data_IF_302303520175
#
_entry.id   IF_302303520175
#
_cell.length_a   1.000
_cell.length_b   1.000
_cell.length_c   1.000
_cell.angle_alpha   90.00
_cell.angle_beta   90.00
_cell.angle_gamma   90.00
#
_symmetry.space_group_name_H-M   'P 1'
#
loop_
_entity.id
_entity.type
_entity.pdbx_description
1 polymer ?
#
# COMPACT_ATOMS: atom_id res chain seq x y z
N UNK A 1 -32.34 9.95 -35.85
CA UNK A 1 -32.06 9.15 -34.46
C UNK A 1 -30.47 8.09 -34.61
N UNK A 2 -29.81 8.17 -35.85
CA UNK A 2 -28.96 7.19 -36.12
C UNK A 2 -27.97 8.35 -35.63
N UNK A 3 -27.34 9.04 -35.76
CA UNK A 3 -26.31 10.40 -35.25
C UNK A 3 -25.78 9.89 -33.86
N UNK A 4 -26.80 9.57 -32.65
CA UNK A 4 -26.48 9.93 -31.93
C UNK A 4 -25.56 8.22 -31.36
N UNK A 5 -26.45 7.30 -31.76
CA UNK A 5 -25.77 5.71 -31.94
C UNK A 5 -24.17 5.52 -32.19
N UNK A 6 -24.38 6.27 -32.98
CA UNK A 6 -22.56 6.30 -33.94
C UNK A 6 -21.97 6.98 -32.83
N UNK A 7 -22.11 8.31 -32.23
CA UNK A 7 -21.08 8.93 -31.56
C UNK A 7 -20.89 8.15 -30.01
N UNK A 8 -21.56 7.11 -29.58
CA UNK A 8 -21.45 6.37 -28.60
C UNK A 8 -20.69 5.38 -28.36
N UNK A 9 -20.65 4.91 -29.33
CA UNK A 9 -19.68 3.82 -30.07
C UNK A 9 -18.35 3.90 -30.46
N UNK A 10 -18.23 5.18 -30.83
CA UNK A 10 -16.96 5.77 -31.21
C UNK A 10 -16.14 6.32 -29.88
N UNK A 11 -16.91 6.87 -29.22
CA UNK A 11 -16.30 7.71 -27.49
C UNK A 11 -16.17 6.18 -26.87
N UNK A 12 -16.76 5.25 -26.61
CA UNK A 12 -16.72 3.79 -26.21
C UNK A 12 -15.33 3.21 -27.01
N UNK A 13 -15.00 3.24 -28.21
CA UNK A 13 -13.84 2.37 -28.81
C UNK A 13 -12.62 3.50 -28.50
N UNK A 14 -13.13 4.86 -28.58
CA UNK A 14 -11.34 5.89 -28.20
C UNK A 14 -11.20 5.53 -27.07
N UNK A 15 -12.04 5.24 -26.01
CA UNK A 15 -11.80 5.19 -24.59
C UNK A 15 -11.23 3.58 -24.35
N UNK A 16 -12.13 3.04 -24.89
CA UNK A 16 -11.59 1.76 -24.69
C UNK A 16 -9.55 1.16 -25.67
N UNK A 17 -9.40 2.06 -26.51
CA UNK A 17 -8.53 2.23 -26.99
C UNK A 17 -7.17 2.83 -25.91
N UNK A 18 -7.85 3.68 -25.35
CA UNK A 18 -6.65 4.59 -24.34
C UNK A 18 -6.47 3.55 -23.63
N UNK A 19 -7.24 3.04 -22.73
CA UNK A 19 -7.00 1.77 -21.85
C UNK A 19 -5.96 0.96 -21.94
N UNK A 20 -6.09 0.36 -23.02
CA UNK A 20 -5.46 -0.61 -23.76
C UNK A 20 -3.73 -0.20 -23.66
N UNK A 21 -3.98 1.10 -24.59
CA UNK A 21 -2.63 1.74 -24.57
C UNK A 21 -1.72 1.94 -23.11
N UNK A 22 -2.63 2.61 -21.96
CA UNK A 22 -2.00 2.33 -20.88
C UNK A 22 -1.82 1.21 -20.04
N UNK A 23 -2.53 0.14 -20.71
CA UNK A 23 -2.35 -1.18 -20.39
C UNK A 23 -0.78 -1.51 -20.79
N UNK A 24 -0.61 -0.98 -22.47
CA UNK A 24 0.89 -1.61 -22.83
C UNK A 24 1.93 -0.60 -22.28
N UNK A 25 1.49 0.76 -22.58
CA UNK A 25 2.65 1.16 -21.97
C UNK A 25 3.46 1.24 -20.91
N UNK A 26 2.55 0.49 -19.55
CA UNK A 26 2.76 0.06 -18.57
C UNK A 26 3.67 -0.99 -18.48
N UNK A 27 3.58 -1.33 -19.01
CA UNK A 27 4.50 -2.59 -19.31
C UNK A 27 6.12 -2.19 -19.75
N UNK A 28 6.61 -1.20 -20.28
CA UNK A 28 7.33 -0.57 -20.37
C UNK A 28 8.07 0.11 -19.19
N UNK A 29 7.50 0.39 -18.21
CA UNK A 29 7.57 0.89 -16.96
C UNK A 29 9.28 1.14 -16.40
N UNK A 30 10.29 -0.03 -16.42
CA UNK A 30 11.37 -0.23 -16.64
C UNK A 30 12.22 0.81 -17.50
N UNK A 31 11.09 1.50 -18.08
CA UNK A 31 11.92 2.56 -19.26
C UNK A 31 12.26 3.96 -18.54
N UNK A 32 11.62 4.22 -18.19
CA UNK A 32 11.10 5.32 -17.75
C UNK A 32 9.70 6.08 -16.54
N UNK A 33 9.76 6.83 -15.69
CA UNK A 33 9.20 6.90 -15.25
C UNK A 33 7.59 7.91 -15.33
N UNK A 34 7.81 8.01 -16.46
CA UNK A 34 6.22 8.25 -17.37
C UNK A 34 5.60 6.98 -17.93
N UNK A 35 6.30 5.88 -17.81
CA UNK A 35 5.49 4.37 -18.35
C UNK A 35 4.97 3.99 -16.73
N UNK A 36 5.97 3.97 -15.76
CA UNK A 36 5.96 3.60 -14.46
C UNK A 36 4.65 4.05 -13.90
N UNK A 37 4.23 5.59 -13.88
CA UNK A 37 2.89 5.96 -13.72
C UNK A 37 1.90 5.37 -14.34
N UNK A 38 1.78 5.50 -15.69
CA UNK A 38 0.72 4.47 -15.97
C UNK A 38 0.80 2.98 -15.45
N UNK A 39 1.77 2.11 -15.20
CA UNK A 39 1.59 0.89 -14.46
C UNK A 39 0.38 0.57 -13.29
N UNK A 40 0.32 2.29 -12.67
CA UNK A 40 0.07 2.02 -11.44
C UNK A 40 -1.81 1.77 -11.59
N UNK A 41 -2.61 1.45 -12.67
CA UNK A 41 -4.06 2.46 -13.38
C UNK A 41 -4.80 0.54 -13.86
N UNK A 42 -4.41 -0.33 -13.16
CA UNK A 42 -4.25 -1.43 -13.84
C UNK A 42 -5.86 -1.93 -13.44
N UNK A 43 -6.30 -1.29 -12.20
CA UNK A 43 -7.79 -1.43 -12.09
C UNK A 43 -8.90 -0.58 -12.48
N UNK A 44 -8.28 0.64 -12.71
CA UNK A 44 -8.94 1.69 -13.59
C UNK A 44 -9.16 1.30 -15.23
N UNK A 45 -7.81 0.70 -15.71
CA UNK A 45 -7.76 -0.10 -17.08
C UNK A 45 -8.76 -1.20 -17.27
N UNK A 46 -9.03 -2.15 -15.85
CA UNK A 46 -9.92 -2.99 -16.35
C UNK A 46 -11.26 -2.47 -16.15
N UNK A 47 -11.50 -1.57 -15.44
CA UNK A 47 -12.82 -1.05 -15.44
C UNK A 47 -13.39 -0.76 -16.39
N UNK A 48 -12.51 0.34 -16.81
CA UNK A 48 -12.98 1.10 -17.68
C UNK A 48 -13.02 0.40 -19.19
N UNK A 49 -11.81 -0.23 -19.35
CA UNK A 49 -12.09 -1.06 -21.02
C UNK A 49 -13.18 -1.87 -20.72
N UNK A 50 -13.58 -2.81 -19.39
CA UNK A 50 -14.47 -3.68 -19.88
C UNK A 50 -15.82 -3.07 -20.04
N UNK A 51 -16.09 -1.74 -19.68
CA UNK A 51 -17.46 -0.97 -20.17
C UNK A 51 -16.99 -0.75 -21.64
N UNK A 52 -16.38 -0.30 -22.12
CA UNK A 52 -16.14 0.42 -23.27
C UNK A 52 -16.37 -1.17 -23.91
N UNK A 53 -15.52 -1.85 -23.56
CA UNK A 53 -15.49 -3.47 -24.49
C UNK A 53 -17.19 -3.47 -24.61
N UNK A 54 -17.75 -3.51 -24.02
CA UNK A 54 -19.38 -3.77 -23.53
C UNK A 54 -20.36 -2.98 -24.32
N UNK A 55 -19.88 -1.82 -24.08
CA UNK A 55 -20.21 -0.93 -25.10
C UNK A 55 -20.16 -1.12 -26.69
N UNK A 56 -18.82 -1.37 -27.16
CA UNK A 56 -18.60 -1.89 -28.46
C UNK A 56 -19.31 -2.95 -28.97
N UNK A 57 -19.36 -4.36 -28.35
CA UNK A 57 -19.46 -4.86 -28.75
C UNK A 57 -21.24 -5.13 -28.40
N UNK A 58 -22.14 -4.89 -27.73
CA UNK A 58 -23.56 -4.04 -27.77
C UNK A 58 -24.13 -3.81 -28.94
N UNK A 59 -22.69 -2.69 -29.61
CA UNK A 59 -22.81 -1.85 -31.00
C UNK A 59 -22.36 -3.23 -32.33
N UNK A 60 -21.98 -4.48 -31.98
CA UNK A 60 -21.36 -5.62 -33.09
C UNK A 60 -20.37 -5.33 -33.70
N UNK A 61 -19.22 -3.95 -32.81
CA UNK A 61 -18.21 -3.47 -33.74
C UNK A 61 -17.05 -4.95 -33.28
N UNK A 62 -17.31 -5.82 -34.17
CA UNK A 62 -16.59 -7.38 -33.60
C UNK A 62 -14.75 -6.99 -33.07
N UNK A 63 -14.31 -6.34 -34.49
CA UNK A 63 -12.49 -5.69 -34.28
C UNK A 63 -12.59 -4.68 -33.05
N UNK A 64 -12.71 -3.67 -32.80
CA UNK A 64 -12.45 -2.95 -31.41
C UNK A 64 -12.97 -3.84 -30.12
N UNK A 65 -13.88 -4.82 -30.45
CA UNK A 65 -14.54 -5.69 -29.23
C UNK A 65 -13.27 -6.56 -28.82
N UNK A 66 -12.86 -7.17 -29.49
CA UNK A 66 -11.43 -8.04 -30.00
C UNK A 66 -9.91 -7.41 -29.14
N UNK A 67 -9.90 -6.27 -29.72
CA UNK A 67 -8.90 -5.71 -29.77
C UNK A 67 -8.91 -4.72 -28.08
N UNK A 68 -10.30 -3.96 -27.75
CA UNK A 68 -10.09 -3.68 -26.14
C UNK A 68 -10.01 -4.98 -25.33
N UNK A 69 -10.82 -5.60 -25.77
CA UNK A 69 -10.92 -7.23 -24.31
C UNK A 69 -9.62 -7.64 -24.42
N UNK A 70 -8.81 -7.46 -25.08
CA UNK A 70 -7.27 -8.20 -25.30
C UNK A 70 -6.61 -7.12 -23.83
N UNK A 71 -7.22 -6.26 -23.56
CA UNK A 71 -6.55 -5.07 -22.75
C UNK A 71 -6.92 -5.20 -21.67
N UNK A 72 -8.50 -5.99 -21.36
CA UNK A 72 -8.66 -6.18 -20.48
C UNK A 72 -8.54 -7.42 -19.73
N UNK A 73 -8.40 -8.35 -20.84
CA UNK A 73 -7.32 -9.86 -20.55
C UNK A 73 -6.77 -9.49 -19.73
N UNK A 74 -5.76 -9.03 -20.35
CA UNK A 74 -4.03 -8.46 -19.68
C UNK A 74 -4.29 -8.00 -18.09
N UNK A 75 -5.07 -7.24 -18.17
CA UNK A 75 -5.26 -6.45 -16.69
C UNK A 75 -6.45 -7.43 -15.34
N UNK A 76 -7.08 -8.27 -16.26
CA UNK A 76 -7.75 -9.34 -15.05
C UNK A 76 -6.57 -10.38 -15.00
N UNK A 77 -5.54 -10.48 -16.18
CA UNK A 77 -4.69 -11.76 -15.40
C UNK A 77 -3.70 -10.65 -14.63
N UNK A 78 -3.60 -9.52 -14.51
CA UNK A 78 -2.60 -8.93 -13.95
C UNK A 78 -3.13 -8.92 -11.99
N UNK A 79 -4.29 -8.69 -12.11
CA UNK A 79 -5.13 -8.07 -10.90
C UNK A 79 -5.96 -9.80 -10.22
N UNK A 80 -5.68 -10.73 -11.15
CA UNK A 80 -6.66 -11.38 -10.01
C UNK A 80 -5.55 -11.53 -8.89
N UNK A 81 -5.03 -12.02 -8.66
CA UNK A 81 -3.87 -12.44 -7.80
C UNK A 81 -4.54 -11.97 -6.18
N UNK A 82 -5.02 -10.97 -6.56
CA UNK A 82 -5.70 -9.94 -5.49
C UNK A 82 -6.77 -10.35 -5.06
N UNK A 83 -7.81 -11.11 -5.90
CA UNK A 83 -9.01 -11.70 -6.07
C UNK A 83 -8.89 -13.17 -5.42
N UNK A 84 -8.20 -13.63 -6.04
CA UNK A 84 -8.07 -15.25 -6.27
C UNK A 84 -6.72 -15.32 -5.37
N UNK A 85 -7.06 -16.52 -4.46
CA UNK A 85 -6.15 -17.59 -3.81
C UNK A 85 -6.39 -17.61 -2.21
N UNK A 86 -6.33 -18.12 -1.43
CA UNK A 86 -6.18 -18.83 0.00
C UNK A 86 -5.75 -17.52 0.70
N UNK A 87 -6.51 -16.95 2.09
CA UNK A 87 -5.57 -16.52 2.76
C UNK A 87 -5.48 -17.18 4.24
N UNK A 88 -4.17 -17.35 4.23
CA UNK A 88 -3.60 -18.59 4.59
C UNK A 88 -4.48 -18.70 6.62
N UNK A 89 -4.60 -19.64 6.92
CA UNK A 89 -5.02 -19.33 8.47
C UNK A 89 -3.81 -19.72 9.79
N UNK A 90 -3.76 -18.97 10.31
CA UNK A 90 -2.66 -19.77 11.61
C UNK A 90 -3.51 -20.93 12.55
N UNK A 91 -2.82 -21.14 13.05
CA UNK A 91 -2.63 -22.34 14.10
C UNK A 91 -3.50 -21.85 15.21
N UNK A 92 -4.84 -22.56 16.01
CA UNK A 92 -5.70 -22.09 16.71
C UNK A 92 -4.94 -22.02 18.10
N UNK A 93 -4.98 -20.26 18.12
CA UNK A 93 -4.12 -20.11 19.54
C UNK A 93 -2.78 -19.50 19.50
N UNK A 94 -2.88 -19.31 17.98
CA UNK A 94 -1.24 -18.67 17.79
C UNK A 94 -0.95 -17.48 18.43
N UNK A 95 -0.21 -16.84 18.64
CA UNK A 95 -0.22 -15.40 19.17
C UNK A 95 0.13 -14.66 17.88
N UNK A 96 -0.70 -13.43 18.01
CA UNK A 96 -0.64 -12.47 17.22
C UNK A 96 -0.65 -11.10 17.33
N UNK A 97 -0.33 -10.55 16.42
CA UNK A 97 0.06 -8.60 16.69
C UNK A 97 -0.32 -7.94 15.43
N UNK A 98 -1.33 -6.65 16.10
CA UNK A 98 -2.01 -5.87 15.15
C UNK A 98 -1.03 -4.72 15.00
N UNK A 99 -1.07 -4.52 13.28
CA UNK A 99 -0.19 -3.27 13.48
C UNK A 99 -0.75 -2.58 12.17
N UNK A 100 -1.00 -1.02 12.49
CA UNK A 100 -1.48 -0.09 11.53
C UNK A 100 -0.91 1.15 11.30
N UNK A 101 -1.09 1.35 10.40
CA UNK A 101 -0.69 2.09 9.18
C UNK A 101 -1.35 3.59 8.69
N UNK A 102 -1.15 4.92 8.97
CA UNK A 102 -1.66 5.76 8.25
C UNK A 102 -0.34 7.10 7.75
N UNK A 103 -0.79 7.10 6.64
CA UNK A 103 0.00 8.66 5.94
C UNK A 103 -0.97 9.68 6.34
N UNK A 104 -0.36 10.64 7.30
CA UNK A 104 -1.33 11.62 7.98
C UNK A 104 -1.60 12.96 7.41
N UNK A 105 -1.01 12.61 5.98
CA UNK A 105 -1.02 14.37 4.91
C UNK A 105 -0.79 15.71 6.08
N UNK A 106 0.72 15.88 6.22
CA UNK A 106 1.35 16.74 6.67
C UNK A 106 0.48 18.36 6.70
N UNK A 107 -0.43 18.41 5.72
CA UNK A 107 -1.41 19.55 5.40
C UNK A 107 -3.07 19.39 6.03
N UNK A 108 -3.06 17.89 6.50
CA UNK A 108 -3.81 17.77 7.09
C UNK A 108 -4.67 18.90 8.04
N UNK A 109 -6.09 19.06 8.18
CA UNK A 109 -6.50 20.43 9.75
C UNK A 109 -6.86 20.01 10.40
N UNK A 110 -7.68 18.60 10.00
CA UNK A 110 -8.65 17.67 11.02
C UNK A 110 -7.69 16.69 12.01
N UNK A 111 -6.59 17.09 12.69
CA UNK A 111 -6.04 15.91 13.51
C UNK A 111 -6.36 15.57 14.13
N UNK A 112 -7.34 16.11 14.60
CA UNK A 112 -8.32 15.08 15.71
C UNK A 112 -8.70 13.89 15.45
N UNK A 113 -9.12 13.93 14.04
CA UNK A 113 -9.30 12.60 13.72
C UNK A 113 -8.12 11.10 13.37
N UNK A 114 -6.87 11.61 13.41
CA UNK A 114 -5.92 10.70 13.39
C UNK A 114 -6.00 10.12 14.94
N UNK A 115 -5.79 11.23 15.82
CA UNK A 115 -5.88 10.55 17.30
C UNK A 115 -7.18 9.82 17.61
N UNK A 116 -8.30 9.80 17.00
CA UNK A 116 -9.51 9.03 16.96
C UNK A 116 -9.05 7.65 16.11
N UNK A 117 -8.28 7.80 14.82
CA UNK A 117 -8.07 6.41 14.70
C UNK A 117 -7.13 6.03 15.57
N UNK A 118 -5.78 6.52 15.99
CA UNK A 118 -5.34 5.76 16.56
C UNK A 118 -6.13 5.03 17.93
N UNK A 119 -7.08 5.98 18.64
CA UNK A 119 -7.74 5.18 19.61
C UNK A 119 -8.87 3.60 19.15
N UNK A 120 -9.39 4.04 18.12
CA UNK A 120 -10.08 3.05 17.13
C UNK A 120 -9.01 1.67 16.71
N UNK A 121 -8.35 1.63 16.22
CA UNK A 121 -7.41 1.51 15.75
C UNK A 121 -7.28 -0.12 16.33
N UNK A 122 -7.27 -0.24 17.67
CA UNK A 122 -6.99 -1.03 18.11
C UNK A 122 -5.48 -2.42 17.92
N UNK A 123 -4.83 -1.28 17.40
CA UNK A 123 -3.39 -2.02 17.25
C UNK A 123 -2.25 -1.77 18.35
N UNK A 124 -1.60 -2.96 18.12
CA UNK A 124 -0.45 -3.08 19.21
C UNK A 124 0.50 -2.24 19.05
N UNK A 125 1.05 -1.56 17.58
CA UNK A 125 1.65 -0.75 17.22
C UNK A 125 1.15 0.18 15.89
N UNK A 126 1.21 1.41 16.07
CA UNK A 126 0.69 2.25 14.81
C UNK A 126 1.99 3.13 14.12
N UNK A 127 2.07 2.91 13.19
CA UNK A 127 2.94 3.79 12.15
C UNK A 127 2.52 4.79 11.52
N UNK A 128 2.72 6.01 11.64
CA UNK A 128 2.40 7.00 11.04
C UNK A 128 3.28 7.89 10.01
N UNK A 129 3.45 8.31 8.80
CA UNK A 129 3.80 9.09 7.94
C UNK A 129 3.45 10.28 7.45
N UNK A 130 4.65 11.11 7.36
CA UNK A 130 4.06 12.46 7.13
C UNK A 130 3.46 13.41 8.47
N UNK A 131 3.88 12.90 9.33
CA UNK A 131 4.06 13.73 10.87
C UNK A 131 4.54 14.86 11.12
N UNK A 132 3.63 15.89 11.47
CA UNK A 132 4.07 17.38 12.36
C UNK A 132 4.14 17.31 13.58
N UNK A 133 4.97 18.19 13.76
CA UNK A 133 4.75 18.56 15.31
C UNK A 133 3.51 19.00 15.95
N UNK A 134 2.67 19.51 15.32
CA UNK A 134 1.42 19.77 15.83
C UNK A 134 0.38 18.66 16.04
N UNK A 135 0.85 17.26 15.33
CA UNK A 135 -0.03 16.00 15.63
C UNK A 135 0.88 15.40 16.50
N UNK A 136 2.33 15.99 16.94
CA UNK A 136 2.98 14.99 17.80
C UNK A 136 2.41 15.83 19.41
N UNK A 137 2.29 16.80 19.39
CA UNK A 137 1.81 17.47 20.55
C UNK A 137 0.25 17.14 20.90
N UNK A 138 -0.79 17.01 19.77
CA UNK A 138 -1.79 16.84 19.90
C UNK A 138 -1.89 14.76 20.28
N UNK A 139 -1.36 14.26 20.20
CA UNK A 139 -0.99 12.77 20.56
C UNK A 139 -0.61 12.58 22.56
N UNK A 140 0.51 13.86 22.49
CA UNK A 140 0.82 13.69 23.61
C UNK A 140 0.00 14.23 25.03
N UNK A 141 -0.55 15.44 24.25
CA UNK A 141 -1.55 16.26 25.02
C UNK A 141 -2.89 15.16 25.58
N UNK A 142 -2.80 13.97 24.62
CA UNK A 142 -4.23 13.03 24.72
C UNK A 142 -4.34 12.34 25.73
N UNK A 143 -4.11 12.59 27.08
CA UNK A 143 -4.08 11.96 27.85
C UNK A 143 -5.04 10.40 28.55
N UNK A 144 -6.21 10.91 27.30
CA UNK A 144 -7.14 9.38 27.36
C UNK A 144 -7.15 8.07 26.65
N UNK A 145 -6.02 9.15 25.61
CA UNK A 145 -5.59 7.87 24.92
C UNK A 145 -4.78 6.43 25.25
N UNK A 146 -5.13 5.56 25.36
CA UNK A 146 -4.39 4.19 25.86
C UNK A 146 -3.12 3.99 25.07
N UNK A 147 -2.04 4.86 24.47
CA UNK A 147 -1.26 5.11 23.64
C UNK A 147 -0.40 6.35 23.92
N UNK A 148 1.16 5.60 23.49
CA UNK A 148 2.34 6.47 23.93
C UNK A 148 2.96 6.98 22.59
N UNK A 149 3.77 7.47 22.18
CA UNK A 149 4.73 7.96 21.12
C UNK A 149 5.82 7.26 21.31
N UNK A 150 6.24 6.22 20.75
CA UNK A 150 7.93 5.42 21.13
C UNK A 150 8.60 6.00 20.92
N UNK A 151 8.67 6.39 19.34
CA UNK A 151 9.34 7.06 18.59
C UNK A 151 8.99 8.11 17.31
N UNK A 152 9.75 8.98 17.17
CA UNK A 152 9.70 10.05 16.36
C UNK A 152 10.89 10.10 15.49
N UNK A 153 10.35 11.15 14.04
CA UNK A 153 11.42 11.38 13.40
C UNK A 153 12.03 12.60 14.32
N UNK A 154 13.78 13.45 13.68
CA UNK A 154 13.75 14.82 14.45
C UNK A 154 13.46 15.83 13.25
N UNK A 155 12.64 15.71 11.97
CA UNK A 155 12.39 16.58 10.92
C UNK A 155 10.86 16.46 10.87
N UNK A 156 10.51 15.68 11.77
CA UNK A 156 9.16 14.85 11.26
C UNK A 156 9.00 13.88 10.18
N UNK A 157 7.58 13.69 9.93
CA UNK A 157 8.05 12.40 9.07
C UNK A 157 7.15 11.34 8.92
N UNK A 158 7.89 10.43 10.26
CA UNK A 158 7.69 9.16 10.93
C UNK A 158 7.51 9.51 12.50
N UNK A 159 6.45 8.46 12.68
CA UNK A 159 6.09 8.39 14.23
C UNK A 159 5.54 6.67 13.78
N UNK A 160 6.35 6.40 15.73
CA UNK A 160 5.85 5.07 16.17
C UNK A 160 5.14 5.23 17.82
N UNK A 161 3.85 4.87 17.74
CA UNK A 161 3.08 5.09 18.55
C UNK A 161 2.83 3.58 18.87
N UNK A 162 2.57 3.46 20.15
CA UNK A 162 2.49 1.59 20.72
C UNK A 162 1.85 2.11 21.97
N UNK A 163 0.96 0.62 22.07
CA UNK A 163 -0.24 0.39 23.37
C UNK A 163 0.22 0.73 24.41
N UNK A 164 0.11 1.31 25.57
CA UNK A 164 0.77 1.91 26.73
C UNK A 164 0.43 0.93 27.65
N UNK A 165 0.06 -0.15 27.33
CA UNK A 165 -0.01 -1.71 27.97
C UNK A 165 1.67 -2.47 27.66
N UNK A 166 2.04 -2.16 26.93
CA UNK A 166 3.17 -2.46 26.33
C UNK A 166 4.45 -2.33 26.77
N UNK A 167 4.57 -0.42 27.24
CA UNK A 167 5.22 0.37 28.24
C UNK A 167 5.95 -0.54 29.16
N UNK A 168 7.62 -0.82 28.81
CA UNK A 168 8.18 -1.45 29.96
C UNK A 168 8.78 -2.69 29.68
N UNK A 169 8.21 -3.34 28.33
CA UNK A 169 8.32 -4.58 27.96
C UNK A 169 9.72 -4.41 27.02
N UNK A 170 10.80 -4.61 28.23
CA UNK A 170 12.02 -5.03 27.06
C UNK A 170 12.65 -5.70 26.18
N UNK A 171 11.58 -6.88 25.72
CA UNK A 171 11.54 -6.90 24.10
C UNK A 171 10.93 -6.20 23.04
N UNK A 172 10.84 -4.86 23.12
CA UNK A 172 10.20 -4.06 22.19
C UNK A 172 11.26 -3.19 22.21
N UNK A 173 11.85 -2.86 21.09
CA UNK A 173 13.28 -2.17 21.27
C UNK A 173 12.81 -1.12 19.81
N UNK A 174 12.57 -0.18 19.31
CA UNK A 174 13.02 1.12 17.98
C UNK A 174 14.06 1.90 17.49
N UNK A 175 14.58 2.14 16.61
CA UNK A 175 15.33 2.95 16.36
C UNK A 175 15.09 3.75 14.85
N UNK A 176 15.71 4.82 14.57
CA UNK A 176 15.51 5.21 13.02
C UNK A 176 16.65 4.51 12.34
N UNK A 177 16.42 4.40 10.97
CA UNK A 177 17.72 4.35 9.97
C UNK A 177 17.25 4.79 8.76
N UNK A 178 17.99 4.58 7.76
CA UNK A 178 17.91 5.55 6.57
C UNK A 178 17.69 3.85 5.56
N UNK A 179 16.84 4.13 4.47
CA UNK A 179 17.14 3.61 3.37
C UNK A 179 17.61 3.93 1.94
N UNK A 180 18.76 3.24 1.25
CA UNK A 180 18.84 3.97 -0.25
C UNK A 180 19.92 5.62 0.19
N UNK A 181 19.81 6.12 -0.56
CA UNK A 181 20.38 7.49 -0.46
C UNK A 181 19.47 8.49 -0.26
N UNK A 182 18.28 8.16 -0.02
CA UNK A 182 17.38 9.45 0.51
C UNK A 182 17.42 9.67 1.37
N UNK A 183 17.11 11.37 1.82
CA UNK A 183 17.09 11.40 3.48
C UNK A 183 15.49 11.31 4.10
N UNK A 184 14.77 10.79 3.45
CA UNK A 184 13.53 9.98 4.31
C UNK A 184 14.51 8.89 5.47
N UNK A 185 13.48 8.64 6.19
CA UNK A 185 14.33 7.92 7.53
C UNK A 185 12.97 6.87 7.38
N UNK A 186 13.32 6.00 7.95
CA UNK A 186 12.46 4.44 8.42
C UNK A 186 12.84 4.28 9.56
N UNK A 187 11.69 3.89 10.26
CA UNK A 187 11.60 2.98 11.89
C UNK A 187 11.75 1.69 11.59
N UNK A 188 12.45 0.87 12.06
CA UNK A 188 13.16 -0.38 12.68
C UNK A 188 12.08 -0.89 14.52
N UNK A 189 11.15 -1.51 14.38
CA UNK A 189 10.86 -2.28 15.53
C UNK A 189 11.00 -3.36 15.52
N UNK A 190 11.71 -3.71 16.58
CA UNK A 190 11.88 -5.24 17.34
C UNK A 190 10.82 -5.69 18.23
N UNK A 191 10.35 -6.71 18.02
CA UNK A 191 9.54 -7.31 19.25
C UNK A 191 9.43 -8.86 19.05
N UNK A 192 8.59 -9.22 19.41
CA UNK A 192 8.30 -10.77 19.73
C UNK A 192 6.90 -11.20 19.63
N UNK A 193 6.54 -12.32 18.83
CA UNK A 193 5.14 -12.90 18.83
C UNK A 193 5.41 -14.47 19.60
N UNK A 194 4.90 -14.80 20.63
CA UNK A 194 4.96 -15.42 21.70
C UNK A 194 6.82 -15.50 22.02
N UNK A 195 7.25 -16.41 21.51
CA UNK A 195 8.36 -16.77 22.16
C UNK A 195 9.42 -16.30 20.73
N UNK A 196 9.27 -15.91 19.50
CA UNK A 196 9.57 -15.90 18.12
C UNK A 196 9.85 -14.16 17.77
N UNK A 197 10.87 -13.75 17.89
CA UNK A 197 11.44 -12.65 17.49
C UNK A 197 11.22 -12.27 16.45
N UNK A 198 10.60 -10.79 15.57
CA UNK A 198 10.36 -10.42 14.54
C UNK A 198 10.68 -9.07 14.58
N UNK A 199 10.70 -8.54 13.30
CA UNK A 199 11.09 -7.32 13.08
C UNK A 199 9.98 -6.33 12.17
N UNK A 200 9.78 -5.36 12.28
CA UNK A 200 9.19 -4.26 11.50
C UNK A 200 10.36 -3.08 11.11
N UNK A 201 9.96 -3.54 9.38
CA UNK A 201 10.33 -1.79 8.32
C UNK A 201 9.26 -0.81 8.05
N UNK A 202 9.28 0.33 8.93
CA UNK A 202 8.23 1.12 8.21
C UNK A 202 8.77 1.98 8.06
N UNK A 203 8.30 2.49 6.48
CA UNK A 203 8.85 3.93 5.72
C UNK A 203 7.66 4.39 5.20
N UNK A 204 8.24 5.49 4.44
CA UNK A 204 7.80 6.03 3.08
C UNK A 204 8.44 6.27 2.60
N UNK A 205 8.25 5.94 0.82
CA UNK A 205 8.79 6.29 -0.18
C UNK A 205 9.02 7.90 -0.86
N UNK A 206 9.95 8.16 -1.51
CA UNK A 206 9.15 9.76 -2.32
C UNK A 206 7.94 9.26 -3.19
N UNK A 207 7.20 10.37 -3.27
CA UNK A 207 6.10 10.13 -4.20
C UNK A 207 6.46 10.69 -5.99
N UNK A 208 6.12 9.92 -6.63
CA UNK A 208 6.88 9.73 -8.21
C UNK A 208 6.56 10.59 -9.37
N UNK A 209 6.47 12.06 -8.49
CA UNK A 209 5.73 13.47 -9.56
C UNK A 209 6.59 13.85 -10.58
N UNK A 210 8.17 12.82 -10.24
CA UNK A 210 9.02 13.43 -11.50
C UNK A 210 10.37 12.33 -11.23
N UNK A 211 11.20 12.58 -12.57
CA UNK A 211 11.59 11.43 -12.87
C UNK A 211 13.01 11.09 -11.54
N UNK A 212 13.64 12.37 -10.92
CA UNK A 212 14.18 12.03 -9.99
C UNK A 212 13.96 11.97 -8.64
N UNK A 213 12.21 12.04 -8.38
CA UNK A 213 11.76 11.27 -6.95
C UNK A 213 10.89 9.90 -7.40
N UNK A 214 11.01 9.28 -8.72
CA UNK A 214 10.92 7.93 -8.93
C UNK A 214 11.97 7.24 -8.56
N UNK A 215 12.98 7.64 -8.74
CA UNK A 215 14.96 6.86 -8.71
C UNK A 215 14.77 6.81 -7.60
N UNK A 216 14.35 7.92 -6.84
CA UNK A 216 14.70 7.82 -5.24
C UNK A 216 13.75 6.87 -4.71
N UNK A 217 12.59 6.61 -4.89
CA UNK A 217 11.61 5.58 -4.47
C UNK A 217 11.83 4.23 -5.21
N UNK A 218 12.67 4.12 -5.88
CA UNK A 218 13.00 2.95 -6.74
C UNK A 218 14.29 2.38 -5.83
N UNK A 219 15.13 3.37 -5.59
CA UNK A 219 16.51 3.60 -4.63
C UNK A 219 15.89 2.52 -3.75
N UNK A 220 15.20 3.46 -2.85
CA UNK A 220 14.31 2.76 -0.89
C UNK A 220 13.81 1.47 -1.68
N UNK A 221 13.18 1.28 -2.32
CA UNK A 221 12.19 -0.27 -2.14
C UNK A 221 13.49 -1.24 -2.41
N UNK A 222 14.78 -0.75 -3.41
CA UNK A 222 15.83 -1.40 -3.77
C UNK A 222 16.53 -1.77 -2.27
N UNK A 223 17.43 -0.61 -1.33
CA UNK A 223 17.52 -0.72 -0.04
C UNK A 223 16.74 -1.57 0.96
N UNK A 224 15.44 -1.55 0.92
CA UNK A 224 14.39 -2.39 1.27
C UNK A 224 15.09 -3.78 1.24
N UNK A 225 14.79 -4.42 -0.06
CA UNK A 225 15.06 -5.86 -0.03
C UNK A 225 16.25 -6.06 -0.04
N UNK A 226 17.91 -5.27 0.37
CA UNK A 226 18.43 -5.39 0.54
C UNK A 226 18.95 -5.69 2.38
N UNK A 227 17.87 -4.88 2.74
CA UNK A 227 17.66 -4.74 4.62
C UNK A 227 16.85 -6.19 4.81
N UNK A 228 15.95 -6.73 3.99
CA UNK A 228 15.18 -7.71 4.22
C UNK A 228 16.25 -9.12 4.21
N UNK A 229 16.95 -9.05 3.46
CA UNK A 229 17.94 -9.90 2.98
C UNK A 229 18.97 -10.26 4.32
N UNK A 230 18.91 -9.66 4.76
CA UNK A 230 20.31 -9.23 5.74
C UNK A 230 19.34 -9.84 7.29
N UNK A 231 18.63 -10.25 7.30
CA UNK A 231 17.52 -10.56 8.80
C UNK A 231 17.55 -11.97 8.09
N UNK A 232 17.76 -13.06 9.84
CA UNK A 232 17.75 -13.87 10.75
C UNK A 232 16.51 -14.13 10.69
N UNK A 233 15.19 -13.04 10.91
CA UNK A 233 14.01 -13.14 11.87
C UNK A 233 12.89 -12.74 10.66
N UNK A 234 11.94 -13.07 10.91
CA UNK A 234 10.52 -12.71 10.00
C UNK A 234 10.47 -11.36 10.13
N UNK A 235 10.16 -10.62 8.94
CA UNK A 235 9.90 -9.48 9.06
C UNK A 235 8.61 -9.06 8.38
N UNK A 236 7.83 -7.74 8.85
CA UNK A 236 7.37 -6.78 8.38
C UNK A 236 7.53 -5.86 7.79
N UNK A 237 7.40 -5.58 6.36
CA UNK A 237 7.43 -4.34 5.87
C UNK A 237 5.89 -3.58 5.58
N UNK A 238 6.01 -2.58 6.53
CA UNK A 238 4.74 -1.67 6.11
C UNK A 238 4.94 0.12 6.13
N UNK A 239 3.91 0.63 5.33
CA UNK A 239 3.73 1.81 4.95
C UNK A 239 3.23 2.63 3.71
N UNK A 240 3.68 4.00 2.92
CA UNK A 240 3.42 4.37 1.61
C UNK A 240 4.42 4.22 0.98
N UNK A 241 4.67 3.64 0.35
CA UNK A 241 5.59 2.90 -0.78
C UNK A 241 5.08 3.65 -1.86
N UNK A 242 4.58 4.85 -2.16
CA UNK A 242 4.15 5.67 -3.55
C UNK A 242 4.39 4.48 -4.61
N UNK A 243 3.95 3.38 -4.98
CA UNK A 243 4.02 2.40 -5.78
C UNK A 243 3.12 1.41 -5.75
N UNK A 244 2.41 0.54 -7.09
CA UNK A 244 1.64 -0.45 -6.67
C UNK A 244 2.39 -1.49 -7.00
N UNK A 245 1.45 -2.91 -6.93
CA UNK A 245 2.29 -3.93 -6.91
C UNK A 245 2.84 -4.46 -8.21
N UNK A 246 2.31 -3.33 -9.31
CA UNK A 246 2.41 -3.56 -11.17
C UNK A 246 3.65 -3.05 -11.54
N UNK A 247 4.40 -2.21 -10.43
CA UNK A 247 5.39 -1.22 -10.88
C UNK A 247 6.68 -2.45 -10.83
N UNK A 248 7.65 -2.02 -11.72
CA UNK A 248 8.79 -2.27 -11.58
C UNK A 248 9.55 -2.66 -10.22
N UNK A 249 10.17 -1.70 -9.80
CA UNK A 249 10.55 -1.59 -8.24
C UNK A 249 9.86 -1.97 -7.11
N UNK A 250 8.29 -1.96 -7.30
CA UNK A 250 7.90 -3.17 -5.65
C UNK A 250 7.54 -4.61 -6.32
N UNK A 251 7.33 -4.26 -7.63
CA UNK A 251 7.55 -5.89 -7.96
C UNK A 251 8.83 -6.63 -7.57
N UNK A 252 9.88 -6.16 -7.80
CA UNK A 252 11.57 -6.75 -7.46
C UNK A 252 11.67 -6.71 -6.04
N UNK A 253 10.92 -5.61 -5.21
CA UNK A 253 11.44 -5.89 -3.55
C UNK A 253 10.46 -7.08 -3.48
N UNK A 254 9.31 -7.71 -3.54
CA UNK A 254 8.39 -8.62 -3.11
C UNK A 254 9.07 -9.75 -4.04
N UNK A 255 9.40 -9.65 -5.16
CA UNK A 255 10.11 -11.19 -5.28
C UNK A 255 11.65 -11.24 -4.73
N UNK A 256 12.51 -10.89 -5.22
CA UNK A 256 13.78 -10.87 -4.32
C UNK A 256 13.76 -10.63 -2.58
N UNK A 257 13.07 -10.05 -2.12
CA UNK A 257 13.29 -10.41 -1.24
C UNK A 257 11.88 -11.36 -0.22
N UNK A 258 11.66 -12.43 -1.19
CA UNK A 258 10.75 -13.47 -1.22
C UNK A 258 9.18 -13.19 0.10
N UNK A 259 8.96 -11.66 -0.30
CA UNK A 259 7.47 -11.00 0.14
C UNK A 259 6.24 -11.70 -0.43
N UNK A 260 5.07 -11.72 0.85
CA UNK A 260 4.32 -11.84 0.35
C UNK A 260 3.12 -10.57 0.90
N UNK A 261 2.37 -10.42 -0.52
CA UNK A 261 1.44 -8.81 -0.41
C UNK A 261 0.19 -9.03 0.84
N UNK A 262 0.28 -8.39 1.74
CA UNK A 262 -0.90 -8.92 2.32
C UNK A 262 -2.33 -9.00 1.85
N UNK A 263 -2.27 -8.27 0.66
CA UNK A 263 -3.61 -7.56 0.00
C UNK A 263 -4.04 -9.38 -1.00
N UNK A 264 -3.45 -10.10 -1.29
CA UNK A 264 -3.51 -10.76 -1.73
C UNK A 264 -4.42 -11.67 -1.23
N UNK A 265 -5.24 -12.14 -2.40
CA UNK A 265 -6.89 -12.88 -2.32
C UNK A 265 -7.79 -12.16 -1.16
N UNK A 266 -7.71 -10.73 -1.06
CA UNK A 266 -8.52 -9.96 -0.14
C UNK A 266 -9.10 -9.01 -1.44
N UNK A 267 -9.23 -8.84 -2.35
CA UNK A 267 -10.15 -8.21 -3.40
C UNK A 267 -9.53 -6.81 -3.64
N UNK A 268 -10.18 -6.08 -4.07
CA UNK A 268 -9.49 -4.03 -4.66
C UNK A 268 -9.55 -3.71 -2.80
N UNK A 269 -7.94 -3.11 -2.91
CA UNK A 269 -7.44 -2.61 -1.53
C UNK A 269 -7.15 -1.18 -1.86
N UNK A 270 -7.25 -0.38 -2.66
CA UNK A 270 -6.88 0.68 -3.26
C UNK A 270 -6.94 1.66 -1.98
N UNK A 271 -5.99 2.77 -1.43
CA UNK A 271 -5.81 3.64 -0.55
C UNK A 271 -5.43 5.19 -0.96
N UNK A 272 -4.98 5.05 -1.83
CA UNK A 272 -5.16 6.04 -2.31
C UNK A 272 -5.31 6.92 -4.02
N UNK A 273 -6.51 8.27 -3.96
CA UNK A 273 -6.50 8.93 -3.51
C UNK A 273 -7.84 8.64 -2.44
N UNK A 274 -8.11 9.03 -1.24
CA UNK A 274 -9.23 8.46 -0.11
C UNK A 274 -10.50 9.22 -0.72
N UNK A 275 -11.40 9.01 -1.14
CA UNK A 275 -12.85 9.66 -1.36
C UNK A 275 -13.02 8.87 -2.86
N UNK A 276 -12.06 9.08 -3.46
CA UNK A 276 -12.61 8.53 -5.05
C UNK A 276 -13.32 7.29 -5.59
N UNK A 277 -13.32 6.20 -4.57
CA UNK A 277 -14.22 5.37 -4.87
C UNK A 277 -13.46 4.13 -5.25
N UNK A 278 -13.83 3.51 -6.82
CA UNK A 278 -13.10 2.74 -7.11
C UNK A 278 -11.84 2.90 -7.97
N UNK A 279 -11.54 4.41 -8.26
CA UNK A 279 -10.49 5.04 -8.79
C UNK A 279 -9.07 5.35 -7.60
N UNK A 280 -9.14 4.75 -6.52
CA UNK A 280 -8.01 4.43 -5.88
C UNK A 280 -6.86 3.74 -6.13
N UNK A 281 -5.72 3.94 -6.26
CA UNK A 281 -4.87 2.95 -6.71
C UNK A 281 -3.72 2.35 -4.79
N UNK A 282 -3.46 1.30 -5.12
CA UNK A 282 -2.96 0.65 -3.47
C UNK A 282 -1.28 0.71 -4.15
N UNK A 283 -1.18 2.26 -2.93
CA UNK A 283 0.12 2.37 -2.65
C UNK A 283 0.83 2.74 -1.44
N UNK A 284 -0.01 1.68 -0.46
CA UNK A 284 -0.30 1.42 1.33
C UNK A 284 0.01 -0.55 1.20
N UNK A 285 0.74 -0.35 1.89
CA UNK A 285 1.06 -1.83 1.75
C UNK A 285 1.80 -2.12 3.21
N UNK A 286 1.54 -3.56 2.94
CA UNK A 286 1.82 -4.59 4.74
C UNK A 286 2.24 -5.73 3.49
N UNK A 287 3.52 -5.99 3.49
CA UNK A 287 4.20 -7.26 2.90
C UNK A 287 5.17 -8.46 4.28
N UNK A 288 4.77 -9.52 4.50
CA UNK A 288 5.53 -10.34 4.90
C UNK A 288 6.82 -10.90 4.84
N UNK A 289 8.09 -11.41 5.28
CA UNK A 289 8.52 -12.60 4.76
C UNK A 289 8.18 -14.02 4.79
N UNK A 290 8.58 -14.72 5.00
CA UNK A 290 8.75 -16.37 5.49
C UNK A 290 8.70 -16.13 7.06
N UNK A 291 7.96 -17.31 7.80
CA UNK A 291 7.75 -16.67 9.26
C UNK A 291 6.27 -16.23 9.65
N UNK A 292 5.89 -14.94 9.00
CA UNK A 292 4.90 -14.14 9.05
C UNK A 292 3.87 -14.92 8.36
N UNK A 293 2.73 -14.50 8.75
CA UNK A 293 1.51 -14.66 7.55
C UNK A 293 0.67 -13.32 8.45
N UNK A 294 -0.44 -12.93 7.39
CA UNK A 294 -1.29 -11.97 7.39
C UNK A 294 -3.02 -12.47 7.73
N UNK A 295 -3.69 -12.53 9.29
CA UNK A 295 -4.61 -13.34 9.58
C UNK A 295 -6.18 -12.51 9.05
N UNK A 296 -5.53 -10.83 8.93
CA UNK A 296 -6.46 -9.57 8.60
C UNK A 296 -5.54 -8.74 8.12
N UNK A 297 -6.42 -7.92 7.11
CA UNK A 297 -6.04 -6.94 6.43
C UNK A 297 -7.40 -6.12 6.28
N UNK A 298 -7.20 -4.92 6.71
CA UNK A 298 -8.56 -4.29 6.64
C UNK A 298 -8.36 -2.53 6.32
N UNK A 299 -8.58 -1.77 5.35
CA UNK A 299 -8.67 -0.66 5.11
C UNK A 299 -9.71 0.14 6.02
N UNK A 300 -9.08 1.43 6.89
CA UNK A 300 -10.13 1.95 7.43
C UNK A 300 -10.29 3.34 7.22
N UNK A 301 -10.77 4.14 8.03
CA UNK A 301 -10.76 5.51 7.90
C UNK A 301 -9.64 6.36 7.52
N UNK A 302 -9.66 7.20 6.60
CA UNK A 302 -9.01 8.38 6.15
C UNK A 302 -8.47 9.29 7.22
N UNK A 303 -9.12 9.34 8.39
CA UNK A 303 -8.77 10.25 9.42
C UNK A 303 -8.43 11.91 8.76
N UNK A 304 -8.96 11.70 7.86
CA UNK A 304 -8.48 13.53 7.17
C UNK A 304 -7.93 13.59 6.21
N UNK A 305 -6.78 12.44 5.94
CA UNK A 305 -5.81 11.97 4.92
C UNK A 305 -6.53 12.13 3.78
N UNK A 306 -5.41 12.06 3.04
CA UNK A 306 -5.85 11.60 1.56
C UNK A 306 -5.49 9.90 1.18
N UNK A 307 -5.12 9.81 2.46
CA UNK A 307 -5.00 8.28 2.10
C UNK A 307 -5.95 7.60 3.03
N UNK A 308 -6.44 6.14 2.99
CA UNK A 308 -7.00 5.45 3.73
C UNK A 308 -6.08 4.80 4.87
N UNK A 309 -6.37 4.25 6.16
CA UNK A 309 -5.69 3.57 7.00
C UNK A 309 -5.35 1.99 6.51
N UNK A 310 -4.15 1.59 6.88
CA UNK A 310 -3.88 0.22 6.52
C UNK A 310 -3.89 -0.29 7.99
N UNK A 311 -4.82 -1.34 8.64
CA UNK A 311 -4.52 -2.43 9.53
C UNK A 311 -4.15 -3.33 9.36
N UNK A 312 -3.27 -4.41 9.62
CA UNK A 312 -3.09 -5.46 9.76
C UNK A 312 -2.66 -6.91 10.70
N UNK A 313 -3.48 -7.48 11.07
CA UNK A 313 -3.17 -8.43 11.99
C UNK A 313 -2.31 -9.71 11.73
N UNK A 314 -1.32 -9.91 12.35
CA UNK A 314 -0.02 -11.27 11.65
C UNK A 314 -0.15 -12.16 12.61
N UNK A 315 0.32 -13.03 12.43
CA UNK A 315 0.68 -14.58 13.39
C UNK A 315 1.83 -15.27 12.08
N UNK A 316 2.02 -16.26 13.66
CA UNK A 316 3.38 -17.01 12.82
C UNK A 316 2.77 -18.06 11.98
N UNK A 317 3.43 -17.96 10.71
CA UNK A 317 3.32 -18.93 9.41
C UNK A 317 3.54 -20.22 10.04
N UNK A 318 2.32 -21.58 9.58
CA UNK A 318 2.84 -22.83 9.84
C UNK A 318 3.96 -23.68 9.38
#
# INVERSE_FOLDING_TARGET
MTGWRNWTGLGAAVVGVATLLGTLLGFLAARGWLFDLLANFRYQYLWIGALATGLVLWRRWWLPTAVIGFGVLLNVVLVSPYYLGGVPSPAPGSPQVTVAHLNTLARNEDKTRVVEFIRESNADFVFLTEVTDPLVELIDGSGDLPYDIMLETPSGGLALVHRRAMAGDSSIEAHVTNLGRTELPAIVLEAQLGEQPFQILAFQTSSPGRAAKAEGRDDQLAAAAEWVAGRDVPVLLIGDFNATPWTPALSALIRTADLTDSARGRGFTGSWPAGWGPFKIPIDHALTSEGLTTVRRELGTSAGSDHMSLTVTLALAN
#
